data_IF_923996891998
#
_entry.id   IF_923996891998
#
_cell.length_a   1.000
_cell.length_b   1.000
_cell.length_c   1.000
_cell.angle_alpha   90.00
_cell.angle_beta   90.00
_cell.angle_gamma   90.00
#
_symmetry.space_group_name_H-M   'P 1'
#
loop_
_entity.id
_entity.type
_entity.pdbx_description
1 polymer ?
#
# COMPACT_ATOMS: atom_id res chain seq x y z
N UNK A 1 28.32 2.29 30.82
CA UNK A 1 27.15 1.15 30.13
C UNK A 1 27.58 -0.04 29.63
N UNK A 2 26.93 -0.93 30.33
CA UNK A 2 27.04 -2.72 30.11
C UNK A 2 26.77 -3.30 28.87
N UNK A 3 27.73 -3.93 27.99
CA UNK A 3 27.25 -4.89 27.16
C UNK A 3 25.96 -5.62 26.87
N UNK A 4 25.33 -5.55 27.97
CA UNK A 4 24.28 -6.04 28.15
C UNK A 4 23.10 -5.03 27.33
N UNK A 5 23.18 -3.80 27.98
CA UNK A 5 22.30 -2.59 27.93
C UNK A 5 22.65 -1.69 26.86
N UNK A 6 23.85 -1.98 25.89
CA UNK A 6 23.46 -1.78 24.96
C UNK A 6 23.51 -2.64 23.65
N UNK A 7 23.19 -3.62 23.79
CA UNK A 7 22.73 -5.07 23.29
C UNK A 7 21.11 -4.95 23.72
N UNK A 8 20.20 -4.71 24.55
CA UNK A 8 19.24 -4.07 24.67
C UNK A 8 18.69 -2.97 23.79
N UNK A 9 19.27 -1.53 23.83
CA UNK A 9 19.04 -0.86 23.38
C UNK A 9 18.96 -0.42 21.63
N UNK A 10 20.35 -1.76 21.05
CA UNK A 10 20.49 -2.07 19.51
C UNK A 10 19.31 -2.52 19.28
N UNK A 11 18.58 -3.82 20.22
CA UNK A 11 17.51 -4.24 19.95
C UNK A 11 16.56 -3.65 19.81
N UNK A 12 16.17 -2.90 20.06
CA UNK A 12 15.04 -2.03 20.46
C UNK A 12 14.47 -0.82 19.19
N UNK A 13 16.14 -0.18 19.23
CA UNK A 13 16.43 0.98 18.10
C UNK A 13 16.38 0.13 16.42
N UNK A 14 16.57 -1.31 16.67
CA UNK A 14 16.61 -2.12 14.80
C UNK A 14 14.64 -2.60 14.89
N UNK A 15 14.29 -2.50 15.98
CA UNK A 15 12.92 -3.19 15.19
C UNK A 15 12.16 -2.42 15.48
N UNK A 16 12.61 -0.46 15.59
CA UNK A 16 12.20 0.23 15.28
C UNK A 16 12.11 0.86 14.20
N UNK A 17 13.30 0.54 13.58
CA UNK A 17 13.83 1.09 12.23
C UNK A 17 12.83 0.26 11.07
N UNK A 18 13.03 -1.35 11.61
CA UNK A 18 12.42 -2.23 11.05
C UNK A 18 11.03 -1.61 10.83
N UNK A 19 9.78 -1.17 11.61
CA UNK A 19 8.74 -1.50 11.68
C UNK A 19 8.12 0.28 10.51
N UNK A 20 9.44 0.99 10.84
CA UNK A 20 9.35 2.43 9.96
C UNK A 20 9.06 2.20 8.74
N UNK A 21 10.47 1.08 8.32
CA UNK A 21 10.93 0.99 6.92
C UNK A 21 9.00 0.18 6.13
N UNK A 22 8.52 -0.86 6.74
CA UNK A 22 7.58 -1.57 6.34
C UNK A 22 6.24 -0.61 6.91
N UNK A 23 6.25 0.19 7.54
CA UNK A 23 5.26 1.16 7.19
C UNK A 23 4.98 2.54 5.74
N UNK A 24 6.52 2.20 5.32
CA UNK A 24 6.88 3.20 4.21
C UNK A 24 6.67 2.43 3.07
N UNK A 25 6.86 1.02 2.93
CA UNK A 25 6.75 0.26 1.68
C UNK A 25 5.38 0.19 1.09
N UNK A 26 4.31 -0.42 1.96
CA UNK A 26 2.99 -0.59 2.41
C UNK A 26 2.48 0.82 1.59
N UNK A 27 2.59 2.00 2.72
CA UNK A 27 2.26 3.07 2.02
C UNK A 27 2.75 2.97 0.47
N UNK A 28 4.01 3.39 0.05
CA UNK A 28 4.49 3.54 -1.33
C UNK A 28 3.65 2.41 -2.26
N UNK A 29 3.80 1.11 -2.00
CA UNK A 29 3.06 0.38 -2.77
C UNK A 29 1.61 0.30 -3.39
N UNK A 30 0.73 0.78 -2.34
CA UNK A 30 -0.38 1.18 -2.42
C UNK A 30 -0.58 2.50 -3.08
N UNK A 31 0.41 3.88 -2.94
CA UNK A 31 -0.05 5.00 -3.69
C UNK A 31 0.10 4.09 -5.21
N UNK A 32 1.42 3.43 -5.34
CA UNK A 32 1.50 3.04 -7.00
C UNK A 32 0.34 2.42 -7.59
N UNK A 33 -0.16 2.25 -6.57
CA UNK A 33 -1.51 0.50 -7.35
C UNK A 33 -2.13 1.58 -7.48
N UNK A 34 -2.93 2.69 -7.16
CA UNK A 34 -3.42 3.85 -6.97
C UNK A 34 -3.44 4.79 -8.51
N UNK A 35 -2.02 5.53 -8.50
CA UNK A 35 -1.55 5.93 -9.79
C UNK A 35 -1.60 5.29 -11.01
N UNK A 36 -1.49 3.54 -10.84
CA UNK A 36 -1.50 3.21 -12.40
C UNK A 36 -2.71 2.52 -12.37
N UNK A 37 -3.90 2.25 -11.53
CA UNK A 37 -5.09 2.58 -12.04
C UNK A 37 -5.59 3.54 -12.45
N UNK A 38 -5.90 4.47 -12.08
CA UNK A 38 -6.08 6.22 -12.36
C UNK A 38 -5.06 6.50 -14.06
N UNK A 39 -4.28 5.94 -13.87
CA UNK A 39 -3.38 6.28 -15.59
C UNK A 39 -3.99 5.24 -16.49
N UNK A 40 -3.79 3.97 -16.14
CA UNK A 40 -4.69 3.25 -16.75
C UNK A 40 -6.36 3.21 -17.30
N UNK A 41 -6.85 3.92 -16.81
CA UNK A 41 -8.80 4.53 -16.76
C UNK A 41 -8.63 5.73 -17.29
N UNK A 42 -7.17 6.62 -17.33
CA UNK A 42 -7.43 7.80 -18.07
C UNK A 42 -6.78 7.71 -19.51
N UNK A 43 -6.16 6.60 -19.45
CA UNK A 43 -5.24 6.14 -20.49
C UNK A 43 -6.25 5.25 -21.68
N UNK A 44 -7.47 4.46 -21.32
CA UNK A 44 -7.91 3.50 -22.03
C UNK A 44 -9.28 4.46 -22.55
N UNK A 45 -10.17 5.64 -21.80
CA UNK A 45 -11.32 6.29 -21.90
C UNK A 45 -10.83 7.71 -22.62
N UNK A 46 -9.75 7.83 -22.17
CA UNK A 46 -9.11 9.29 -23.15
C UNK A 46 -9.60 10.30 -22.37
N UNK A 47 -10.15 10.04 -20.98
CA UNK A 47 -11.27 10.76 -20.02
C UNK A 47 -10.71 10.47 -18.61
N UNK A 48 -10.85 11.22 -17.57
CA UNK A 48 -10.91 11.15 -16.47
C UNK A 48 -11.95 12.18 -15.48
N UNK A 49 -12.72 10.87 -14.64
CA UNK A 49 -13.69 11.50 -13.83
C UNK A 49 -13.24 11.62 -12.04
N UNK A 50 -13.88 12.07 -11.29
CA UNK A 50 -13.78 11.90 -9.94
C UNK A 50 -14.39 10.85 -9.49
N UNK A 51 -15.40 10.39 -10.16
CA UNK A 51 -15.74 8.63 -10.45
C UNK A 51 -14.80 7.89 -10.28
N UNK A 52 -13.70 7.72 -11.82
CA UNK A 52 -12.74 6.95 -11.74
C UNK A 52 -11.76 6.96 -10.50
N UNK A 53 -11.28 8.37 -9.53
CA UNK A 53 -10.78 8.10 -8.63
C UNK A 53 -11.52 7.78 -7.75
N UNK A 54 -12.81 8.09 -7.43
CA UNK A 54 -12.96 7.09 -5.76
C UNK A 54 -13.00 5.65 -6.05
N UNK A 55 -13.44 4.73 -7.73
CA UNK A 55 -13.06 3.69 -7.51
C UNK A 55 -12.03 3.09 -7.94
N UNK A 56 -10.90 3.56 -8.21
CA UNK A 56 -9.60 3.21 -8.23
C UNK A 56 -8.98 3.80 -6.61
N UNK A 57 -9.31 4.60 -5.94
CA UNK A 57 -9.14 4.71 -4.32
C UNK A 57 -9.78 3.65 -3.76
N UNK A 58 -10.69 3.17 -3.89
CA UNK A 58 -11.94 2.15 -2.91
C UNK A 58 -11.27 1.04 -3.38
N UNK A 59 -10.60 0.86 -4.43
CA UNK A 59 -10.17 -0.47 -4.81
C UNK A 59 -8.73 -0.52 -3.79
N UNK A 60 -7.82 -0.12 -3.66
CA UNK A 60 -6.64 0.29 -3.15
C UNK A 60 -6.66 0.97 -1.77
N UNK A 61 -7.58 1.52 -0.99
CA UNK A 61 -7.90 1.68 0.38
C UNK A 61 -8.95 1.71 0.97
N UNK A 62 -10.02 1.68 0.91
CA UNK A 62 -11.30 0.97 0.94
C UNK A 62 -11.68 -0.73 1.16
N UNK A 63 -11.04 -1.23 2.02
CA UNK A 63 -10.80 -2.48 2.44
C UNK A 63 -10.64 -3.55 1.20
N UNK A 64 -10.02 -4.30 1.61
CA UNK A 64 -9.96 -5.75 0.26
C UNK A 64 -11.28 -6.18 0.40
N UNK A 65 -12.27 -5.33 -0.54
CA UNK A 65 -12.90 -6.36 -0.89
C UNK A 65 -12.61 -7.61 -1.92
N UNK A 66 -12.40 -8.43 -1.61
CA UNK A 66 -12.64 -9.66 -2.46
C UNK A 66 -11.33 -9.36 -3.73
N UNK A 67 -10.41 -8.86 -3.83
CA UNK A 67 -9.27 -8.57 -5.12
C UNK A 67 -8.24 -8.95 -4.96
N UNK A 68 -7.57 -9.65 -5.88
CA UNK A 68 -6.94 -10.46 -5.96
C UNK A 68 -5.63 -9.43 -5.56
N UNK A 69 -4.17 -9.79 -5.33
CA UNK A 69 -3.05 -9.29 -5.53
C UNK A 69 -3.06 -7.85 -6.75
N UNK A 70 -3.39 -7.79 -7.80
CA UNK A 70 -3.36 -6.60 -8.52
C UNK A 70 -4.36 -5.85 -8.63
N UNK A 71 -5.83 -6.24 -7.66
CA UNK A 71 -7.02 -5.30 -7.95
C UNK A 71 -8.19 -5.69 -8.69
N UNK A 72 -7.90 -6.77 -9.56
CA UNK A 72 -9.08 -7.22 -9.76
C UNK A 72 -10.04 -8.18 -8.72
N UNK A 73 -11.00 -8.15 -9.26
CA UNK A 73 -12.34 -9.00 -8.31
C UNK A 73 -12.04 -10.30 -8.06
N UNK A 74 -11.79 -11.36 -7.15
CA UNK A 74 -11.84 -12.53 -6.69
C UNK A 74 -13.02 -12.73 -7.63
N UNK A 75 -13.71 -13.98 -8.19
CA UNK A 75 -14.97 -14.17 -8.38
C UNK A 75 -15.34 -15.40 -7.28
N UNK A 76 -16.45 -14.43 -7.02
CA UNK A 76 -17.03 -15.00 -5.96
C UNK A 76 -17.09 -16.26 -5.90
N UNK A 77 -17.14 -17.71 -5.31
CA UNK A 77 -18.10 -18.77 -5.18
C UNK A 77 -19.29 -19.35 -6.03
#
# INVERSE_FOLDING_TARGET
MSSRELLKIFCIVFSLIIIAQVTIVDTANALTRFFNCTTRVANSDSTFSIGDAEACYDRVFKGALDNDRYGNPLDKP
#
